data_IF_136724103926
#
_entry.id   IF_136724103926
#
_cell.length_a   1.000
_cell.length_b   1.000
_cell.length_c   1.000
_cell.angle_alpha   90.00
_cell.angle_beta   90.00
_cell.angle_gamma   90.00
#
_symmetry.space_group_name_H-M   'P 1'
#
loop_
_entity.id
_entity.type
_entity.pdbx_description
1 polymer ?
#
# COMPACT_ATOMS: atom_id res chain seq x y z
N UNK A 1 -7.51 3.75 -18.51
CA UNK A 1 -8.54 2.99 -17.89
C UNK A 1 -8.83 4.60 -16.74
N UNK A 2 -10.18 5.10 -16.44
CA UNK A 2 -10.47 6.24 -16.31
C UNK A 2 -10.80 5.96 -14.95
N UNK A 3 -10.05 6.67 -14.07
CA UNK A 3 -10.54 6.99 -12.76
C UNK A 3 -11.82 6.48 -12.28
N UNK A 4 -12.27 5.78 -10.86
CA UNK A 4 -13.77 5.27 -10.40
C UNK A 4 -14.24 4.33 -11.10
N UNK A 5 -13.30 3.42 -11.83
CA UNK A 5 -13.80 2.34 -12.55
C UNK A 5 -13.34 1.09 -11.67
N UNK A 6 -13.41 1.03 -10.40
CA UNK A 6 -13.39 -0.29 -9.37
C UNK A 6 -11.71 -0.71 -9.61
N UNK A 7 -10.77 0.32 -9.88
CA UNK A 7 -9.41 -0.18 -10.35
C UNK A 7 -8.67 -0.80 -8.89
N UNK A 8 -9.17 -0.33 -7.55
CA UNK A 8 -8.48 -0.45 -6.14
C UNK A 8 -8.95 -1.65 -5.92
N UNK A 9 -10.25 -2.45 -6.48
CA UNK A 9 -10.70 -3.90 -6.12
C UNK A 9 -9.71 -4.86 -6.45
N UNK A 10 -9.00 -4.67 -7.83
CA UNK A 10 -8.15 -5.13 -8.43
C UNK A 10 -6.66 -5.88 -7.21
N UNK A 11 -6.01 -5.16 -6.49
CA UNK A 11 -4.85 -4.72 -5.77
C UNK A 11 -5.27 -5.21 -4.14
N UNK A 12 -6.93 -4.81 -4.12
CA UNK A 12 -7.85 -4.95 -2.38
C UNK A 12 -7.98 -6.57 -2.39
N UNK A 13 -8.74 -7.22 -3.98
CA UNK A 13 -9.31 -8.77 -3.43
C UNK A 13 -8.25 -9.68 -3.42
N UNK A 14 -7.20 -9.85 -4.18
CA UNK A 14 -6.40 -10.70 -3.54
C UNK A 14 -6.23 -10.77 -1.56
N UNK A 15 -5.93 -9.54 -1.08
CA UNK A 15 -5.68 -9.77 0.34
C UNK A 15 -7.09 -10.61 0.83
N UNK A 16 -7.66 -10.84 0.60
CA UNK A 16 -8.83 -11.96 1.41
C UNK A 16 -8.60 -13.38 1.09
N UNK A 17 -7.55 -13.60 -0.14
CA UNK A 17 -7.41 -15.28 -0.32
C UNK A 17 -5.83 -15.25 -0.13
N UNK A 18 -4.80 -14.28 0.48
CA UNK A 18 -3.31 -14.15 0.79
C UNK A 18 -3.57 -14.58 2.22
N UNK A 19 -2.45 -15.34 2.37
CA UNK A 19 -1.85 -16.04 3.48
C UNK A 19 -1.71 -14.70 4.57
N UNK A 20 -2.29 -14.81 6.40
CA UNK A 20 -1.98 -13.71 6.68
C UNK A 20 -0.41 -12.88 6.90
N UNK A 21 0.54 -14.09 6.57
CA UNK A 21 1.90 -13.19 6.13
C UNK A 21 2.49 -12.37 5.28
N UNK A 22 1.28 -12.45 3.96
CA UNK A 22 1.40 -12.14 2.69
C UNK A 22 1.18 -10.03 2.97
N UNK A 23 2.17 -9.50 2.32
CA UNK A 23 1.98 -7.98 2.51
C UNK A 23 1.95 -7.73 0.64
N UNK A 24 0.92 -6.90 0.69
CA UNK A 24 0.66 -6.81 -0.92
C UNK A 24 1.17 -5.13 -1.14
N UNK A 25 1.98 -4.41 -1.76
CA UNK A 25 2.74 -3.56 -1.88
C UNK A 25 2.47 -2.98 -3.39
N UNK A 26 1.71 -1.69 -3.53
CA UNK A 26 0.93 -1.21 -4.04
C UNK A 26 1.61 0.09 -4.59
N UNK A 27 2.43 0.42 -5.95
CA UNK A 27 3.08 1.87 -5.91
C UNK A 27 2.59 2.54 -6.73
N UNK A 28 2.16 4.15 -6.29
CA UNK A 28 1.56 4.70 -6.95
C UNK A 28 2.06 6.14 -7.32
N UNK A 29 1.37 6.78 -8.58
CA UNK A 29 2.35 7.88 -8.46
C UNK A 29 1.99 9.27 -8.03
N UNK A 30 1.09 9.54 -7.51
CA UNK A 30 0.73 10.50 -6.78
C UNK A 30 0.83 10.28 -4.69
N UNK A 31 1.48 11.10 -4.57
CA UNK A 31 0.97 11.17 -3.06
C UNK A 31 0.26 11.30 -2.22
N UNK A 32 -0.55 12.29 -3.04
CA UNK A 32 -1.93 12.88 -2.24
C UNK A 32 -2.90 12.19 -2.87
N UNK A 33 -2.94 11.24 -3.18
CA UNK A 33 -3.64 9.61 -3.41
C UNK A 33 -3.89 8.82 -2.18
N UNK A 34 -2.48 8.34 -1.91
CA UNK A 34 -2.16 7.69 -0.65
C UNK A 34 -3.42 7.73 0.66
N UNK A 35 -3.51 9.12 0.75
CA UNK A 35 -4.73 9.49 2.17
C UNK A 35 -5.91 8.74 2.05
N UNK A 36 -6.47 9.21 0.89
CA UNK A 36 -7.86 8.81 0.15
C UNK A 36 -7.61 6.88 -0.29
N UNK A 37 -6.58 6.47 -0.97
CA UNK A 37 -6.86 4.90 -1.04
C UNK A 37 -6.51 4.20 0.71
N UNK A 38 -5.71 4.48 1.49
CA UNK A 38 -5.59 4.43 3.47
C UNK A 38 -7.10 4.15 3.63
N UNK A 39 -7.55 5.47 3.77
CA UNK A 39 -8.83 5.47 4.06
C UNK A 39 -10.31 4.32 3.53
N UNK A 40 -10.05 4.20 2.05
CA UNK A 40 -10.84 3.40 1.59
C UNK A 40 -10.34 1.71 1.97
N UNK A 41 -9.40 1.75 1.86
CA UNK A 41 -9.09 0.13 2.53
C UNK A 41 -9.65 -0.18 3.90
N UNK A 42 -9.34 0.67 5.25
CA UNK A 42 -9.60 0.73 6.55
C UNK A 42 -11.62 0.73 6.29
N UNK A 43 -12.44 1.17 5.24
CA UNK A 43 -13.86 1.66 5.52
C UNK A 43 -13.86 0.01 5.49
N UNK A 44 -13.32 -1.05 4.44
CA UNK A 44 -13.28 -2.45 4.19
C UNK A 44 -12.49 -3.27 5.28
N UNK A 45 -12.11 -3.30 5.81
CA UNK A 45 -11.62 -3.75 7.17
C UNK A 45 -10.46 -4.17 6.68
N UNK A 46 -9.34 -3.33 6.12
CA UNK A 46 -7.76 -3.64 5.42
C UNK A 46 -6.90 -2.78 6.23
N UNK A 47 -6.29 -3.51 6.69
CA UNK A 47 -4.85 -2.48 7.56
C UNK A 47 -3.96 -2.41 6.62
N UNK A 48 -4.04 -0.78 6.28
CA UNK A 48 -3.46 -0.66 5.30
C UNK A 48 -2.43 0.86 5.72
N UNK A 49 -1.28 0.60 4.89
CA UNK A 49 -0.16 1.67 5.50
C UNK A 49 0.82 2.22 4.60
N UNK A 50 1.46 3.91 5.03
CA UNK A 50 2.00 4.27 3.97
C UNK A 50 2.91 3.84 4.02
N UNK A 51 4.17 4.28 2.79
CA UNK A 51 5.77 3.60 3.03
C UNK A 51 6.09 4.90 2.76
N UNK A 52 7.43 5.65 3.79
CA UNK A 52 7.50 6.74 3.23
C UNK A 52 9.19 6.95 3.97
N UNK A 53 9.84 5.57 3.57
CA UNK A 53 11.34 5.99 4.14
C UNK A 53 11.76 5.51 5.61
N UNK A 54 12.74 5.14 5.93
CA UNK A 54 13.24 4.34 6.99
C UNK A 54 12.46 4.52 8.37
N UNK A 55 12.02 5.82 8.62
CA UNK A 55 11.25 5.77 10.12
C UNK A 55 10.15 5.19 9.91
N UNK A 56 9.32 4.57 8.86
CA UNK A 56 7.92 3.93 8.83
C UNK A 56 8.17 2.41 8.64
N UNK A 57 9.44 1.84 8.77
CA UNK A 57 9.27 -0.19 9.07
C UNK A 57 8.76 -0.57 9.89
N UNK A 58 8.39 0.60 11.00
CA UNK A 58 7.97 -0.04 12.45
C UNK A 58 6.24 0.19 12.21
N UNK A 59 6.33 1.26 10.79
CA UNK A 59 4.56 1.68 10.76
C UNK A 59 3.80 0.82 9.95
N UNK A 60 5.03 -0.19 9.03
CA UNK A 60 3.96 -0.65 7.99
C UNK A 60 4.21 -2.22 8.64
N UNK A 61 5.08 -2.68 9.76
CA UNK A 61 4.46 -3.86 10.23
C UNK A 61 3.11 -4.46 10.72
N UNK A 62 2.50 -5.60 10.54
CA UNK A 62 1.69 -5.68 10.25
C UNK A 62 0.31 -5.40 8.91
N UNK A 63 0.67 -4.74 8.79
CA UNK A 63 -0.40 -4.08 7.42
C UNK A 63 -0.15 -5.18 6.52
N UNK A 64 -1.12 -5.49 5.73
CA UNK A 64 -1.71 -6.38 4.53
C UNK A 64 -1.45 -5.71 3.33
N UNK A 65 -1.65 -4.48 3.79
CA UNK A 65 -1.29 -3.34 2.04
C UNK A 65 -0.62 -2.43 2.53
N UNK A 66 0.76 -2.13 1.96
CA UNK A 66 1.57 -0.81 1.85
C UNK A 66 1.22 0.11 0.60
N UNK A 67 1.48 1.03 0.59
CA UNK A 67 1.21 2.02 -0.64
C UNK A 67 2.42 2.69 -0.14
N UNK A 68 3.23 2.71 -1.93
CA UNK A 68 4.44 3.18 -1.61
C UNK A 68 4.37 4.59 -3.02
N UNK A 69 4.84 5.71 -2.90
CA UNK A 69 5.38 6.58 -3.94
C UNK A 69 6.18 6.00 -4.97
N UNK A 70 5.82 6.04 -6.61
CA UNK A 70 7.11 6.02 -6.97
C UNK A 70 8.72 6.46 -7.13
N UNK A 71 8.55 7.60 -6.59
CA UNK A 71 9.44 8.41 -5.96
C UNK A 71 10.63 7.65 -5.31
N UNK A 72 9.47 7.01 -4.16
CA UNK A 72 10.40 6.40 -3.14
C UNK A 72 11.08 4.86 -3.46
N UNK A 73 10.74 4.60 -4.51
CA UNK A 73 10.57 3.07 -4.81
C UNK A 73 12.30 2.81 -5.17
N UNK A 74 13.42 4.15 -5.93
CA UNK A 74 14.18 4.03 -6.33
C UNK A 74 15.45 3.86 -5.00
N UNK A 75 15.16 4.42 -3.84
CA UNK A 75 15.67 4.51 -3.04
C UNK A 75 16.04 3.21 -2.08
N UNK A 76 17.71 3.05 -1.72
CA UNK A 76 18.36 1.88 -0.87
C UNK A 76 17.41 1.89 0.43
N UNK A 77 16.82 2.55 0.98
CA UNK A 77 16.11 1.85 1.96
C UNK A 77 14.91 0.95 2.04
N UNK A 78 14.28 1.51 0.34
CA UNK A 78 12.59 0.18 -0.03
C UNK A 78 13.57 -0.95 -0.36
N UNK A 79 14.31 -0.58 -1.15
CA UNK A 79 14.85 -2.30 -1.55
C UNK A 79 15.55 -3.07 -0.27
N UNK A 80 15.85 -2.77 0.71
CA UNK A 80 16.52 -3.13 1.69
C UNK A 80 14.92 -3.52 2.86
N UNK A 81 13.76 -2.65 2.53
CA UNK A 81 12.83 -3.45 3.23
C UNK A 81 11.78 -4.77 2.35
N UNK A 82 11.81 -4.73 1.34
CA UNK A 82 11.46 -5.91 0.80
C UNK A 82 11.97 -7.05 0.64
#
# INVERSE_FOLDING_TARGET
MATGSGKSALFTAPLFWLRPASVVVVVVPFVALIKDLIRQSRDVGIVASKWAGYQCSDKVEGSALVFVAAENCYSEPFGLWI
#
